data_IF_322362872049
#
_entry.id   IF_322362872049
#
_cell.length_a   1.000
_cell.length_b   1.000
_cell.length_c   1.000
_cell.angle_alpha   90.00
_cell.angle_beta   90.00
_cell.angle_gamma   90.00
#
_symmetry.space_group_name_H-M   'P 1'
#
loop_
_entity.id
_entity.type
_entity.pdbx_description
1 polymer ?
#
# COMPACT_ATOMS: atom_id res chain seq x y z
N UNK A 1 18.66 -5.58 -10.07
CA UNK A 1 17.21 -5.52 -9.96
C UNK A 1 16.83 -5.32 -11.31
N UNK A 2 16.21 -4.37 -12.05
CA UNK A 2 16.22 -4.12 -13.48
C UNK A 2 17.19 -4.30 -14.00
N UNK A 3 17.41 -4.90 -15.43
CA UNK A 3 18.26 -4.99 -16.22
C UNK A 3 17.52 -4.60 -17.53
N UNK A 4 18.78 -3.85 -18.64
CA UNK A 4 17.95 -3.17 -19.76
C UNK A 4 18.08 -2.02 -19.92
N UNK A 5 17.22 -1.47 -21.25
CA UNK A 5 17.46 -0.04 -21.53
C UNK A 5 16.40 0.87 -20.29
N UNK A 6 16.82 2.08 -20.57
CA UNK A 6 16.36 3.16 -19.49
C UNK A 6 14.41 2.81 -19.69
N UNK A 7 13.83 2.87 -21.19
CA UNK A 7 12.51 2.85 -21.37
C UNK A 7 11.89 1.46 -20.46
N UNK A 8 12.98 0.42 -21.00
CA UNK A 8 12.35 -0.83 -19.97
C UNK A 8 12.62 -0.88 -18.40
N UNK A 9 13.49 -0.13 -17.89
CA UNK A 9 13.17 0.01 -16.41
C UNK A 9 12.30 0.81 -16.15
N UNK A 10 11.87 2.03 -16.68
CA UNK A 10 10.90 2.76 -16.76
C UNK A 10 9.68 2.37 -16.86
N UNK A 11 9.35 1.09 -17.42
CA UNK A 11 8.00 0.81 -17.82
C UNK A 11 7.84 -0.37 -16.76
N UNK A 12 8.75 -0.98 -16.01
CA UNK A 12 8.60 -1.77 -15.33
C UNK A 12 8.83 -1.34 -13.55
N UNK A 13 9.14 -0.27 -13.49
CA UNK A 13 8.90 0.39 -12.12
C UNK A 13 7.40 1.15 -11.83
N UNK A 14 6.98 1.58 -13.02
CA UNK A 14 5.52 1.11 -12.68
C UNK A 14 4.28 0.17 -12.52
N UNK A 15 5.13 -0.94 -12.24
CA UNK A 15 4.56 -1.87 -11.71
C UNK A 15 4.66 -2.34 -10.65
N UNK A 16 5.39 -1.27 -9.92
CA UNK A 16 5.79 -1.49 -8.56
C UNK A 16 4.99 -0.51 -7.74
N UNK A 17 4.56 -1.46 -7.01
CA UNK A 17 3.56 -0.61 -5.47
C UNK A 17 3.49 -1.56 -4.77
N UNK A 18 2.70 -1.10 -3.25
CA UNK A 18 2.91 -1.51 -2.08
C UNK A 18 2.67 -3.34 -1.70
N UNK A 19 1.74 -3.26 -2.90
CA UNK A 19 1.13 -4.75 -3.34
C UNK A 19 1.86 -5.29 -3.71
N UNK A 20 2.06 -5.15 -4.70
CA UNK A 20 3.20 -6.00 -5.62
C UNK A 20 4.70 -6.50 -4.51
N UNK A 21 5.01 -5.22 -3.92
CA UNK A 21 6.11 -5.53 -3.48
C UNK A 21 6.04 -6.27 -2.51
N UNK A 22 4.97 -6.07 -1.40
CA UNK A 22 4.69 -7.56 -0.38
C UNK A 22 4.47 -8.87 -1.00
N UNK A 23 3.87 -8.78 -2.19
CA UNK A 23 3.43 -9.99 -2.63
C UNK A 23 4.87 -11.04 -3.11
N UNK A 24 6.41 -10.00 -2.99
CA UNK A 24 7.20 -10.44 -3.34
C UNK A 24 8.51 -10.83 -2.30
N UNK A 25 7.73 -10.49 -1.10
CA UNK A 25 8.83 -10.59 -0.08
C UNK A 25 8.81 -12.23 -0.18
N UNK A 26 10.40 -12.93 -0.04
CA UNK A 26 10.14 -14.15 0.21
C UNK A 26 9.98 -14.88 1.74
N UNK A 27 9.91 -15.71 2.45
CA UNK A 27 10.26 -16.10 3.94
C UNK A 27 11.85 -16.21 3.94
N UNK A 28 12.33 -16.75 2.63
CA UNK A 28 13.52 -17.43 2.89
C UNK A 28 14.66 -15.78 2.70
N UNK A 29 14.37 -14.26 2.79
CA UNK A 29 15.33 -13.60 2.06
C UNK A 29 15.15 -13.45 0.71
N UNK A 30 14.61 -12.96 0.07
CA UNK A 30 14.84 -12.82 -2.04
C UNK A 30 13.89 -11.96 -2.47
N UNK A 31 13.74 -11.61 -3.55
CA UNK A 31 12.93 -11.29 -4.05
C UNK A 31 12.85 -11.80 -5.28
N UNK A 32 11.16 -11.73 -5.85
CA UNK A 32 10.74 -12.84 -7.35
C UNK A 32 10.42 -11.48 -8.19
N UNK A 33 11.32 -11.15 -9.04
CA UNK A 33 11.45 -10.47 -10.25
C UNK A 33 10.30 -11.29 -10.99
N UNK A 34 9.82 -12.56 -11.76
CA UNK A 34 8.55 -12.79 -12.36
C UNK A 34 7.38 -12.67 -11.30
N UNK A 35 7.18 -12.75 -10.42
CA UNK A 35 6.27 -12.60 -9.67
C UNK A 35 5.97 -11.24 -9.10
N UNK A 36 6.93 -9.88 -9.21
CA UNK A 36 6.66 -9.00 -9.46
C UNK A 36 6.25 -8.37 -10.85
N UNK A 37 6.46 -8.85 -12.08
CA UNK A 37 6.11 -8.06 -12.94
C UNK A 37 4.60 -9.13 -13.28
N UNK A 38 4.45 -10.22 -12.91
CA UNK A 38 3.39 -10.75 -13.15
C UNK A 38 1.87 -9.96 -12.48
N UNK A 39 2.10 -10.02 -10.68
CA UNK A 39 1.26 -9.54 -9.91
C UNK A 39 0.91 -7.86 -10.31
N UNK A 40 2.50 -7.19 -10.72
CA UNK A 40 2.13 -6.10 -11.23
C UNK A 40 1.32 -5.58 -12.37
N UNK A 41 1.26 -5.95 -13.46
CA UNK A 41 0.66 -6.21 -15.08
C UNK A 41 -0.72 -6.77 -14.71
N UNK A 42 -1.17 -7.70 -13.78
CA UNK A 42 -2.46 -8.11 -13.33
C UNK A 42 -3.40 -6.83 -12.55
N UNK A 43 -2.38 -5.90 -11.96
CA UNK A 43 -3.00 -4.97 -10.96
C UNK A 43 -3.49 -3.69 -11.49
N UNK A 44 -2.25 -3.53 -12.56
CA UNK A 44 -2.33 -2.45 -13.47
C UNK A 44 -3.51 -2.55 -14.27
N UNK A 45 -3.90 -3.70 -15.07
CA UNK A 45 -4.91 -3.94 -15.99
C UNK A 45 -6.23 -3.72 -15.39
N UNK A 46 -6.38 -4.55 -13.70
CA UNK A 46 -7.52 -4.34 -13.26
C UNK A 46 -7.93 -2.65 -12.78
N UNK A 47 -6.84 -2.10 -12.37
CA UNK A 47 -6.93 -0.76 -11.84
C UNK A 47 -7.17 0.42 -13.15
N UNK A 48 -6.64 -0.13 -14.22
CA UNK A 48 -7.68 0.80 -15.10
C UNK A 48 -8.57 0.70 -15.73
N UNK A 49 -9.00 -0.63 -15.92
CA UNK A 49 -10.37 -1.39 -16.51
C UNK A 49 -11.66 -0.96 -14.97
N UNK A 50 -10.81 -0.96 -13.71
CA UNK A 50 -11.34 -0.24 -12.64
C UNK A 50 -12.04 1.01 -13.39
N UNK A 51 -10.92 1.41 -13.17
CA UNK A 51 -11.60 3.21 -13.39
C UNK A 51 -12.28 3.28 -14.36
N UNK A 52 -11.96 3.00 -15.46
CA UNK A 52 -12.70 2.97 -17.21
C UNK A 52 -14.21 2.53 -16.33
N UNK A 53 -14.84 1.56 -15.90
CA UNK A 53 -15.22 1.18 -15.35
C UNK A 53 -16.55 2.39 -14.30
N UNK A 54 -15.14 2.80 -13.16
CA UNK A 54 -16.22 3.80 -12.50
C UNK A 54 -16.34 5.51 -13.53
N UNK A 55 -15.24 5.39 -14.50
CA UNK A 55 -16.18 6.43 -15.45
C UNK A 55 -17.54 6.65 -15.60
N UNK A 56 -17.36 5.53 -16.75
CA UNK A 56 -19.33 4.86 -17.40
C UNK A 56 -20.12 4.94 -16.47
N UNK A 57 -19.75 4.23 -15.45
CA UNK A 57 -20.81 4.14 -14.27
C UNK A 57 -21.32 4.82 -13.11
N UNK A 58 -20.00 5.65 -12.75
CA UNK A 58 -20.08 6.43 -12.02
C UNK A 58 -21.52 7.27 -11.47
N UNK A 59 -22.12 7.85 -12.80
CA UNK A 59 -23.49 8.19 -12.74
C UNK A 59 -24.64 7.84 -12.25
N UNK A 60 -24.19 6.29 -12.33
CA UNK A 60 -25.54 4.95 -11.30
C UNK A 60 -24.80 5.17 -10.46
N UNK A 61 -24.28 5.11 -9.75
CA UNK A 61 -24.05 4.95 -8.40
C UNK A 61 -24.16 6.20 -7.99
N UNK A 62 -25.15 6.32 -7.26
CA UNK A 62 -25.56 7.70 -6.22
C UNK A 62 -24.63 7.85 -5.23
N UNK A 63 -24.27 7.30 -4.18
CA UNK A 63 -23.12 7.33 -3.15
C UNK A 63 -22.48 6.03 -3.28
N UNK A 64 -21.21 6.68 -3.16
CA UNK A 64 -20.18 5.43 -3.16
C UNK A 64 -20.00 4.63 -1.80
N UNK A 65 -20.59 4.98 -0.79
CA UNK A 65 -20.01 4.75 0.38
C UNK A 65 -21.21 3.77 1.01
N UNK A 66 -22.64 3.85 -0.02
CA UNK A 66 -23.55 2.87 0.05
C UNK A 66 -23.21 1.30 -0.13
N UNK A 67 -21.67 1.29 -0.89
CA UNK A 67 -21.44 0.07 -1.71
C UNK A 67 -20.02 -0.51 -0.20
N UNK A 68 -19.50 0.50 0.71
CA UNK A 68 -18.67 0.13 1.30
C UNK A 68 -17.31 0.64 0.84
N UNK A 69 -17.18 0.97 -0.39
CA UNK A 69 -16.12 1.57 -0.59
C UNK A 69 -15.14 2.42 0.14
N UNK A 70 -15.41 2.81 0.47
CA UNK A 70 -14.44 3.94 2.15
C UNK A 70 -13.83 2.57 2.72
N UNK A 71 -14.58 2.28 3.24
CA UNK A 71 -13.83 0.71 4.35
C UNK A 71 -13.19 0.02 3.58
N UNK A 72 -12.81 -0.02 2.36
CA UNK A 72 -12.03 -1.45 1.65
C UNK A 72 -10.41 -0.90 1.42
N UNK A 73 -10.37 0.45 1.16
CA UNK A 73 -8.89 0.93 1.11
C UNK A 73 -8.30 0.82 2.77
N UNK A 74 -9.24 0.76 3.89
CA UNK A 74 -8.96 0.57 5.07
C UNK A 74 -8.30 -0.75 5.34
N UNK A 75 -9.36 -1.58 5.12
CA UNK A 75 -9.35 -3.76 5.17
C UNK A 75 -8.00 -3.60 4.11
N UNK A 76 -7.72 -3.11 3.20
CA UNK A 76 -6.67 -3.52 2.46
C UNK A 76 -5.13 -3.06 2.94
N UNK A 77 -5.18 -2.03 3.66
CA UNK A 77 -3.90 -1.64 4.68
C UNK A 77 -3.68 -2.26 5.48
N UNK A 78 -5.26 -2.61 6.23
CA UNK A 78 -5.02 -3.88 7.37
C UNK A 78 -4.46 -5.08 6.97
N UNK A 79 -4.96 -5.90 5.91
CA UNK A 79 -4.56 -7.17 5.31
C UNK A 79 -3.15 -7.01 4.72
N UNK A 80 -2.18 -5.75 4.43
CA UNK A 80 -1.19 -5.62 4.55
C UNK A 80 -0.19 -5.62 5.58
N UNK A 81 -0.88 -4.84 6.51
CA UNK A 81 0.02 -4.82 7.97
C UNK A 81 -0.04 -6.23 8.82
N UNK A 82 -1.07 -6.54 8.89
CA UNK A 82 -1.18 -7.71 9.84
C UNK A 82 -0.07 -8.26 9.63
N UNK A 83 0.51 -9.20 8.31
CA UNK A 83 0.87 -10.04 8.14
C UNK A 83 2.79 -9.70 8.33
N UNK A 84 3.01 -7.97 8.86
CA UNK A 84 4.09 -7.75 8.67
C UNK A 84 4.73 -7.34 10.83
N UNK A 85 3.51 -7.75 11.09
CA UNK A 85 3.04 -7.72 12.50
C UNK A 85 4.06 -8.94 13.29
N UNK A 86 5.19 -9.17 13.19
CA UNK A 86 5.79 -10.38 13.23
C UNK A 86 6.88 -10.38 15.31
N UNK A 87 6.62 -9.12 15.12
CA UNK A 87 7.58 -8.82 16.35
C UNK A 87 7.16 -7.82 17.50
N UNK A 88 7.61 -7.62 18.62
CA UNK A 88 7.00 -6.61 19.48
C UNK A 88 8.03 -5.66 18.98
N UNK A 89 8.82 -5.30 18.15
CA UNK A 89 8.91 -3.63 17.46
C UNK A 89 7.92 -3.21 16.43
N UNK A 90 7.54 -4.23 15.68
CA UNK A 90 7.09 -4.11 14.12
C UNK A 90 5.10 -3.65 15.15
N UNK A 91 4.72 -4.02 15.78
CA UNK A 91 3.88 -4.22 16.80
C UNK A 91 3.86 -2.57 17.50
N UNK A 92 5.01 -2.52 18.44
CA UNK A 92 4.98 -0.92 18.63
C UNK A 92 5.36 0.11 18.11
N UNK A 93 5.60 0.06 16.38
CA UNK A 93 5.62 1.03 15.76
C UNK A 93 4.55 0.70 15.14
N UNK A 94 3.87 0.16 14.75
CA UNK A 94 2.17 0.17 14.49
C UNK A 94 1.54 0.91 15.37
N UNK A 95 1.36 0.48 16.31
CA UNK A 95 0.55 1.21 17.59
C UNK A 95 1.32 2.84 17.84
N UNK A 96 2.19 3.25 17.69
CA UNK A 96 2.91 4.48 18.24
C UNK A 96 2.15 5.07 16.88
N UNK A 97 2.81 4.44 15.54
CA UNK A 97 2.10 5.29 14.30
C UNK A 97 1.00 5.57 14.21
N UNK A 98 -0.11 4.81 14.04
CA UNK A 98 -1.20 4.84 14.49
C UNK A 98 -2.03 5.76 15.33
N UNK A 99 -1.03 6.14 16.63
CA UNK A 99 -1.75 6.29 17.92
C UNK A 99 -1.52 8.13 17.28
N UNK A 100 0.04 8.31 17.00
CA UNK A 100 0.38 9.89 16.17
C UNK A 100 -0.39 10.01 15.63
N UNK A 101 -1.21 9.58 14.54
CA UNK A 101 -1.91 9.39 13.21
C UNK A 101 -3.39 9.84 13.86
N UNK A 102 -3.95 9.26 14.43
CA UNK A 102 -5.40 9.10 15.02
C UNK A 102 -5.43 10.44 16.12
N UNK A 103 -4.50 10.90 16.55
CA UNK A 103 -4.44 11.95 17.73
C UNK A 103 -4.05 13.60 17.19
N UNK A 104 -4.02 12.86 15.63
CA UNK A 104 -3.95 14.46 15.12
C UNK A 104 -5.06 14.97 13.98
N UNK A 105 -5.31 13.59 13.65
CA UNK A 105 -6.99 13.84 12.61
C UNK A 105 -7.66 15.23 13.29
N UNK A 106 -8.40 15.73 14.39
CA UNK A 106 -8.68 16.60 14.23
C UNK A 106 -8.34 17.85 14.40
N UNK A 107 -6.44 18.37 14.66
CA UNK A 107 -6.19 19.28 14.32
C UNK A 107 -5.12 19.90 13.72
N UNK A 108 -5.16 18.70 12.37
CA UNK A 108 -4.52 19.31 10.99
C UNK A 108 -5.10 18.50 9.69
N UNK A 109 -4.64 19.30 8.64
CA UNK A 109 -5.53 18.74 7.41
C UNK A 109 -5.23 17.44 7.23
N UNK A 110 -5.80 16.69 6.24
CA UNK A 110 -6.28 15.31 5.61
C UNK A 110 -4.65 15.06 5.02
N UNK A 111 -3.98 14.09 5.62
CA UNK A 111 -2.51 13.74 4.76
C UNK A 111 -1.42 14.02 6.32
N UNK A 112 -1.35 15.14 6.40
CA UNK A 112 -0.48 15.49 7.80
C UNK A 112 -0.56 13.60 8.82
N UNK A 113 -1.66 13.79 9.39
CA UNK A 113 -1.93 12.62 10.04
C UNK A 113 -0.88 11.66 9.83
N UNK A 114 -0.90 11.08 8.56
CA UNK A 114 -0.20 10.12 7.53
C UNK A 114 1.52 10.08 8.01
N UNK A 115 1.91 11.39 7.60
CA UNK A 115 3.29 11.65 7.15
C UNK A 115 3.72 11.66 8.53
N UNK A 116 3.07 12.36 9.78
CA UNK A 116 3.69 12.07 10.92
C UNK A 116 3.45 10.71 11.64
N UNK A 117 2.83 10.02 11.62
CA UNK A 117 2.51 8.50 11.75
C UNK A 117 3.85 7.74 11.57
N UNK A 118 4.22 8.19 10.23
CA UNK A 118 5.01 7.13 9.38
C UNK A 118 6.43 7.85 10.26
N UNK A 119 6.22 8.89 11.40
CA UNK A 119 7.45 8.95 12.28
C UNK A 119 7.69 7.62 13.73
N UNK A 120 6.68 6.90 13.82
CA UNK A 120 6.78 5.82 14.44
C UNK A 120 7.60 4.87 14.01
N UNK A 121 8.10 4.16 12.51
CA UNK A 121 8.49 3.83 11.77
C UNK A 121 9.97 3.63 12.47
N UNK A 122 10.43 4.85 12.81
CA UNK A 122 12.01 5.24 13.35
C UNK A 122 11.97 4.14 14.68
N UNK A 123 10.98 4.05 15.39
CA UNK A 123 11.50 3.36 16.76
C UNK A 123 11.89 1.69 15.87
N UNK A 124 11.04 1.90 14.51
CA UNK A 124 11.17 0.12 14.29
C UNK A 124 13.12 0.19 13.92
N UNK A 125 13.56 1.19 13.27
CA UNK A 125 14.48 1.39 12.56
C UNK A 125 16.46 1.25 13.59
N UNK A 126 15.72 1.06 14.41
CA UNK A 126 17.25 0.36 15.26
C UNK A 126 17.64 -0.79 14.59
N UNK A 127 19.24 -0.27 13.91
CA UNK A 127 19.89 -1.81 13.48
C UNK A 127 19.88 -2.81 14.12
N UNK A 128 20.10 -3.87 13.56
CA UNK A 128 20.55 -5.41 13.73
C UNK A 128 21.83 -5.14 13.46
#
# INVERSE_FOLDING_TARGET
MFHGSLPRRLLQSQLIVDETWAMTIRRKGGFDLQVLLGAGAVLYICWNLGTALGLILGNVINDPNDLGLDAAFAALFLALLVPQLRGRREVTAALLGGGIALALIPFVPAGVPIIAGAAGSLVGWRRG
#
